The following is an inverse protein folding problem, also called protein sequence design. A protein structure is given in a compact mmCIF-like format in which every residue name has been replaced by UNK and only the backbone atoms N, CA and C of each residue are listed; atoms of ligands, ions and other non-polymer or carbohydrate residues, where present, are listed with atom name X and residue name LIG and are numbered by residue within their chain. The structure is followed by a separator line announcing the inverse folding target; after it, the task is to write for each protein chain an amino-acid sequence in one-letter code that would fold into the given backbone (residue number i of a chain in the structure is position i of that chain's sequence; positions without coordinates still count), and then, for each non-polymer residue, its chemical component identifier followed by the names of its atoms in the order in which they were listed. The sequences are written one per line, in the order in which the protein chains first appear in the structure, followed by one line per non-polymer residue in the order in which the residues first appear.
data_IF_923504882583
#
_entry.id   IF_923504882583
#
_cell.length_a   1.000
_cell.length_b   1.000
_cell.length_c   1.000
_cell.angle_alpha   90.00
_cell.angle_beta   90.00
_cell.angle_gamma   90.00
#
_symmetry.space_group_name_H-M   'P 1'
#
loop_
_entity.id
_entity.type
_entity.pdbx_description
1 polymer ?
#
# COMPACT_ATOMS: atom_id res chain seq x y z
N UNK A 1 -12.15 1.00 -1.96
CA UNK A 1 -12.34 0.36 -2.49
C UNK A 1 -12.93 -1.00 -2.79
N UNK A 2 -13.23 -1.52 -1.75
CA UNK A 2 -14.04 -3.03 -1.08
C UNK A 2 -15.80 -2.37 -1.27
N UNK A 3 -16.18 -1.35 -1.04
CA UNK A 3 -17.22 -0.52 -0.78
C UNK A 3 -17.92 -0.66 -2.66
N UNK A 4 -16.71 0.30 -2.99
CA UNK A 4 -16.96 0.49 -4.93
C UNK A 4 -16.59 -0.73 -5.81
N UNK A 5 -16.47 -2.08 -4.90
CA UNK A 5 -16.62 -3.41 -5.66
C UNK A 5 -18.04 -3.87 -5.73
N UNK A 6 -18.28 -3.85 -4.27
CA UNK A 6 -19.82 -4.34 -3.95
C UNK A 6 -21.10 -3.18 -4.72
N UNK A 7 -20.54 -2.40 -4.63
CA UNK A 7 -21.99 -1.66 -5.39
C UNK A 7 -21.79 -1.57 -6.53
N UNK A 8 -21.08 -2.02 -7.72
CA UNK A 8 -20.85 -2.33 -9.13
C UNK A 8 -20.86 -4.05 -9.01
N UNK A 9 -21.02 -4.32 -8.22
CA UNK A 9 -20.89 -6.15 -8.52
C UNK A 9 -19.76 -6.66 -9.23
N UNK A 10 -18.57 -6.01 -8.81
CA UNK A 10 -17.26 -6.43 -9.06
C UNK A 10 -16.52 -7.81 -8.40
N UNK A 11 -16.68 -8.45 -9.15
CA UNK A 11 -16.06 -9.67 -7.89
C UNK A 11 -14.17 -9.32 -8.09
N UNK A 12 -13.84 -9.53 -6.80
CA UNK A 12 -12.42 -9.56 -6.42
C UNK A 12 -12.43 -9.21 -4.89
N UNK A 13 -10.91 -9.52 -4.54
CA UNK A 13 -10.38 -9.57 -3.37
C UNK A 13 -9.76 -8.70 -2.80
N UNK A 14 -9.43 -7.95 -2.04
CA UNK A 14 -8.45 -6.89 -1.51
C UNK A 14 -7.46 -7.49 -0.29
N UNK A 15 -6.23 -7.41 -0.83
CA UNK A 15 -4.91 -8.17 -0.17
C UNK A 15 -4.60 -6.73 0.82
N UNK A 16 -4.85 -6.66 2.15
CA UNK A 16 -4.34 -5.47 2.68
C UNK A 16 -2.93 -5.72 3.41
N UNK A 17 -1.55 -5.33 2.93
CA UNK A 17 -0.60 -5.55 3.75
C UNK A 17 -0.15 -4.59 4.26
N UNK A 18 0.47 -5.12 5.69
CA UNK A 18 0.61 -3.93 6.76
C UNK A 18 1.04 -4.95 7.70
N UNK A 19 2.12 -4.30 8.42
CA UNK A 19 2.92 -5.23 10.06
C UNK A 19 0.97 -4.81 11.10
N UNK A 20 1.06 -3.71 11.09
CA UNK A 20 -0.07 -3.10 12.12
C UNK A 20 0.63 -2.83 13.76
N UNK A 21 1.83 -2.66 13.15
CA UNK A 21 3.07 -2.31 14.31
C UNK A 21 3.14 -0.49 14.14
N UNK A 22 2.48 -0.45 13.27
CA UNK A 22 2.79 1.69 12.97
C UNK A 22 4.50 1.46 12.75
N UNK A 23 4.29 2.96 12.10
CA UNK A 23 5.79 3.41 11.70
C UNK A 23 6.34 3.71 12.65
N UNK A 24 8.30 4.00 12.73
CA UNK A 24 8.91 4.41 13.48
C UNK A 24 8.51 5.85 14.45
N UNK A 25 8.20 6.56 13.35
CA UNK A 25 7.61 8.44 14.12
C UNK A 25 6.50 8.17 15.08
N UNK A 26 5.63 6.90 14.89
CA UNK A 26 4.41 6.87 16.16
C UNK A 26 5.26 6.30 17.43
N UNK A 27 6.52 5.64 17.19
CA UNK A 27 6.89 5.12 18.57
C UNK A 27 7.70 6.16 19.26
N UNK A 28 8.77 6.66 18.67
CA UNK A 28 9.55 8.18 19.40
C UNK A 28 8.69 9.03 19.73
N UNK A 29 7.58 9.92 18.47
CA UNK A 29 6.94 10.58 18.99
C UNK A 29 5.66 10.50 19.48
N UNK A 30 5.92 11.68 21.00
CA UNK A 30 4.89 11.16 22.00
C UNK A 30 3.55 11.80 21.34
N UNK A 31 3.22 12.88 20.52
CA UNK A 31 2.21 13.38 19.91
C UNK A 31 1.47 11.92 19.38
N UNK A 32 2.53 11.37 18.16
CA UNK A 32 1.47 9.93 17.57
C UNK A 32 1.68 8.63 18.08
N UNK A 33 2.29 8.29 19.67
CA UNK A 33 2.36 7.28 19.88
C UNK A 33 0.91 6.81 20.37
N UNK A 34 -0.15 7.61 20.77
CA UNK A 34 -1.66 7.33 21.16
C UNK A 34 -2.18 6.49 20.25
N UNK A 35 -1.86 6.98 18.70
CA UNK A 35 -2.39 6.59 17.51
C UNK A 35 -1.96 4.68 17.90
N UNK A 36 -1.11 4.25 18.01
CA UNK A 36 -0.68 2.70 17.74
C UNK A 36 -1.66 1.92 19.01
N UNK A 37 -2.69 2.73 19.54
CA UNK A 37 -3.52 1.82 20.78
C UNK A 37 -3.12 1.11 21.53
N UNK A 38 -1.65 1.08 21.93
CA UNK A 38 -1.18 0.25 22.50
C UNK A 38 -1.83 -0.53 23.77
N UNK A 39 -1.79 -1.73 24.09
CA UNK A 39 -2.68 -2.59 25.20
C UNK A 39 -1.46 -3.61 25.16
N UNK A 40 -0.88 -3.45 26.94
CA UNK A 40 -0.17 -4.28 27.02
C UNK A 40 1.37 -4.25 26.63
N UNK A 41 1.86 -2.99 25.94
CA UNK A 41 3.30 -2.35 25.15
C UNK A 41 3.12 -2.75 23.78
N UNK A 42 1.83 -3.60 23.54
CA UNK A 42 1.96 -4.39 21.71
C UNK A 42 0.95 -2.90 21.13
N UNK A 43 0.89 -2.41 19.90
CA UNK A 43 -0.18 -1.97 18.84
C UNK A 43 -1.34 -3.01 19.08
N UNK A 44 -2.40 -2.18 18.95
CA UNK A 44 -3.89 -2.89 18.92
C UNK A 44 -4.45 -2.43 17.62
N UNK A 45 -3.80 -2.02 16.63
CA UNK A 45 -4.30 -1.69 15.12
C UNK A 45 -4.68 -2.92 14.30
N UNK A 46 -4.05 -4.23 14.35
CA UNK A 46 -4.42 -5.40 13.65
C UNK A 46 -5.78 -5.49 13.83
N UNK A 47 -5.76 -5.25 15.42
CA UNK A 47 -7.39 -5.95 16.10
C UNK A 47 -8.61 -4.65 15.68
N UNK A 48 -8.36 -3.40 15.77
CA UNK A 48 -8.95 -2.41 15.49
C UNK A 48 -9.44 -2.18 13.83
N UNK A 49 -8.37 -2.78 13.00
CA UNK A 49 -8.47 -2.66 11.45
C UNK A 49 -9.52 -4.01 11.16
N UNK A 50 -9.27 -5.12 11.68
CA UNK A 50 -10.51 -6.40 11.98
C UNK A 50 -11.49 -5.86 11.87
N UNK A 51 -11.99 -5.13 13.27
CA UNK A 51 -13.37 -4.90 14.01
C UNK A 51 -14.34 -3.60 12.88
N UNK A 52 -13.29 -3.10 11.88
CA UNK A 52 -13.43 -2.00 11.41
C UNK A 52 -13.87 -2.87 10.08
N UNK A 53 -13.30 -3.87 9.31
CA UNK A 53 -14.13 -4.75 8.12
C UNK A 53 -14.95 -5.40 8.54
N UNK A 54 -15.27 -6.14 9.58
CA UNK A 54 -16.27 -6.63 10.53
C UNK A 54 -17.54 -5.52 10.27
N UNK A 55 -17.26 -4.60 10.89
CA UNK A 55 -17.80 -3.33 11.38
C UNK A 55 -19.12 -2.85 9.91
N UNK A 56 -18.44 -2.88 8.85
CA UNK A 56 -18.74 -2.58 7.44
C UNK A 56 -19.01 -3.85 6.33
N UNK A 57 -19.23 -4.92 7.05
CA UNK A 57 -19.57 -5.84 6.16
C UNK A 57 -18.70 -6.40 5.29
N UNK A 58 -17.34 -6.22 5.28
CA UNK A 58 -16.37 -6.13 4.12
C UNK A 58 -15.17 -7.41 4.12
N UNK A 59 -15.62 -8.60 5.21
CA UNK A 59 -14.35 -9.56 5.71
C UNK A 59 -14.75 -10.42 4.47
N UNK A 60 -15.61 -10.32 3.74
CA UNK A 60 -15.51 -11.05 2.32
C UNK A 60 -14.89 -10.88 0.97
N UNK A 61 -14.76 -9.46 1.43
CA UNK A 61 -13.25 -9.03 0.05
C UNK A 61 -11.92 -8.75 0.68
N UNK A 62 -11.80 -8.25 2.05
CA UNK A 62 -10.89 -8.11 2.77
C UNK A 62 -9.73 -8.77 3.09
N UNK A 63 -8.96 -8.91 2.83
CA UNK A 63 -8.03 -10.30 3.54
C UNK A 63 -6.95 -9.56 4.06
N UNK A 64 -6.76 -9.42 5.42
CA UNK A 64 -5.50 -9.24 6.09
C UNK A 64 -4.38 -9.96 5.87
N UNK A 65 -2.93 -9.26 5.53
CA UNK A 65 -1.71 -9.69 5.39
C UNK A 65 -0.90 -8.99 6.22
N UNK A 66 -0.70 -10.07 7.51
CA UNK A 66 0.59 -8.97 8.59
C UNK A 66 1.63 -9.42 8.38
N UNK A 67 2.21 -8.60 6.87
CA UNK A 67 3.73 -8.84 6.98
C UNK A 67 4.35 -7.78 6.11
N UNK A 68 5.72 -7.49 6.60
CA UNK A 68 6.13 -6.43 5.62
C UNK A 68 6.16 -6.67 3.91
N UNK A 69 5.95 -5.83 3.35
CA UNK A 69 5.55 -5.58 1.89
C UNK A 69 6.44 -6.88 1.18
N UNK A 70 7.83 -6.52 1.12
CA UNK A 70 8.54 -7.32 0.57
C UNK A 70 8.42 -8.99 1.17
N UNK A 71 8.29 -9.51 2.36
CA UNK A 71 7.67 -10.74 2.41
C UNK A 71 6.49 -11.47 1.84
N UNK A 72 5.67 -10.19 2.24
CA UNK A 72 4.31 -10.61 1.30
C UNK A 72 4.42 -10.23 -0.13
N UNK A 73 5.19 -9.50 -0.86
CA UNK A 73 5.46 -9.55 -2.24
C UNK A 73 5.99 -10.92 -2.57
N UNK A 74 6.93 -11.74 -1.92
CA UNK A 74 8.22 -12.85 -2.35
C UNK A 74 6.85 -13.85 -2.27
N UNK A 75 6.04 -14.17 -1.07
CA UNK A 75 4.86 -15.26 -0.80
C UNK A 75 3.96 -15.42 -2.23
N UNK A 76 3.75 -13.80 -2.67
CA UNK A 76 2.44 -13.32 -3.87
C UNK A 76 3.15 -14.49 -4.89
N UNK A 77 4.40 -13.75 -5.03
CA UNK A 77 5.35 -13.93 -6.42
C UNK A 77 5.12 -15.76 -6.61
N UNK A 78 5.38 -16.69 -5.03
CA UNK A 78 5.16 -18.33 -5.03
C UNK A 78 3.88 -18.74 -5.40
N UNK A 79 2.83 -17.95 -5.09
CA UNK A 79 1.45 -18.31 -5.28
C UNK A 79 0.89 -17.41 -6.47
N UNK A 80 1.53 -17.14 -7.75
CA UNK A 80 1.76 -16.51 -8.73
C UNK A 80 0.32 -15.68 -9.13
N UNK A 81 0.30 -14.98 -8.14
CA UNK A 81 -0.47 -14.41 -7.68
C UNK A 81 -0.65 -12.46 -8.34
N UNK A 82 -1.39 -12.86 -9.68
CA UNK A 82 -1.01 -11.30 -10.49
C UNK A 82 -2.24 -10.16 -10.13
N UNK A 83 -2.13 -9.35 -9.39
CA UNK A 83 -2.92 -7.99 -8.99
C UNK A 83 -3.27 -7.11 -10.22
N UNK A 84 -4.58 -7.49 -10.52
CA UNK A 84 -4.99 -5.81 -11.30
C UNK A 84 -5.02 -4.40 -10.89
N UNK A 85 -4.67 -4.43 -9.63
CA UNK A 85 -4.62 -3.23 -8.78
C UNK A 85 -3.31 -3.14 -7.89
N UNK A 86 -2.41 -2.40 -7.88
CA UNK A 86 -1.17 -1.95 -6.39
C UNK A 86 -1.81 -0.71 -6.19
N UNK A 87 -1.95 -0.43 -4.39
CA UNK A 87 -2.08 0.66 -4.49
C UNK A 87 -0.97 0.83 -3.02
N UNK A 88 0.08 1.56 -3.38
CA UNK A 88 1.36 1.84 -1.65
C UNK A 88 1.08 3.06 -1.30
N UNK A 89 0.71 2.95 -0.45
CA UNK A 89 1.22 3.72 0.93
C UNK A 89 1.44 3.17 2.45
N UNK A 90 2.42 3.31 2.38
CA UNK A 90 3.36 2.34 3.72
C UNK A 90 4.53 3.53 4.05
N UNK A 91 5.67 3.17 3.40
CA UNK A 91 6.76 3.78 4.64
C UNK A 91 6.64 4.95 3.33
N UNK A 92 7.30 6.00 3.85
CA UNK A 92 7.37 7.47 3.20
C UNK A 92 9.31 7.87 3.03
N UNK A 93 9.69 6.86 3.79
CA UNK A 93 11.40 6.51 3.54
C UNK A 93 11.90 6.24 1.87
N UNK A 94 12.25 7.00 1.16
CA UNK A 94 12.69 7.11 -0.34
C UNK A 94 13.35 5.59 -0.67
N UNK A 95 14.17 4.72 0.09
CA UNK A 95 14.61 3.18 -0.01
C UNK A 95 13.03 2.25 -0.50
N UNK A 96 12.44 2.46 0.60
CA UNK A 96 11.40 1.59 1.29
C UNK A 96 10.63 1.35 -0.29
N UNK A 97 9.73 2.55 -0.43
CA UNK A 97 9.10 3.04 -1.54
C UNK A 97 9.70 2.94 -2.41
N UNK A 98 10.97 2.77 -2.88
CA UNK A 98 11.07 2.47 -4.25
C UNK A 98 11.44 0.94 -4.45
N UNK A 99 11.89 0.17 -3.32
CA UNK A 99 11.58 -1.07 -2.98
C UNK A 99 10.35 -2.11 -3.35
N UNK A 100 9.39 -1.17 -2.78
CA UNK A 100 7.72 -1.32 -2.78
C UNK A 100 7.93 -0.99 -4.11
N UNK A 101 8.26 0.47 -4.89
CA UNK A 101 7.24 0.23 -6.73
C UNK A 101 7.96 -1.05 -7.52
N UNK A 102 9.40 -1.14 -7.49
CA UNK A 102 10.24 -2.24 -8.09
C UNK A 102 9.38 -3.67 -8.06
N UNK A 103 8.99 -4.12 -6.35
CA UNK A 103 8.82 -5.54 -6.12
C UNK A 103 7.24 -5.58 -6.81
N UNK A 104 6.88 -4.84 -6.44
CA UNK A 104 4.80 -5.41 -6.49
C UNK A 104 4.69 -4.46 -8.05
N UNK A 105 5.30 -3.62 -8.96
CA UNK A 105 5.63 -3.52 -10.31
C UNK A 105 5.54 -4.65 -11.04
N UNK A 106 6.64 -6.18 -10.67
CA UNK A 106 6.95 -7.52 -11.23
C UNK A 106 5.61 -8.26 -10.82
N UNK A 107 4.71 -7.84 -10.04
CA UNK A 107 3.82 -8.86 -9.74
C UNK A 107 2.73 -8.56 -10.56
N UNK A 108 2.47 -7.05 -11.36
CA UNK A 108 1.50 -6.32 -12.02
C UNK A 108 0.72 -7.18 -13.05
N UNK A 109 -0.59 -7.37 -13.52
CA UNK A 109 -0.79 -7.85 -14.78
C UNK A 109 -0.55 -6.57 -15.57
N UNK A 110 -0.43 -6.78 -17.01
CA UNK A 110 -0.07 -6.28 -18.16
C UNK A 110 -1.12 -5.10 -18.51
N UNK A 111 -2.07 -5.88 -18.28
CA UNK A 111 -2.85 -4.29 -18.36
C UNK A 111 -3.74 -3.75 -16.75
N UNK A 112 -2.27 -3.45 -15.80
CA UNK A 112 -2.88 -3.07 -14.27
C UNK A 112 -2.18 -2.01 -14.18
N UNK A 113 -2.54 -1.51 -12.71
CA UNK A 113 -2.37 -0.04 -12.41
C UNK A 113 -2.03 -0.35 -11.08
N UNK A 114 -0.54 0.67 -11.12
CA UNK A 114 -0.31 1.00 -10.12
C UNK A 114 -0.36 2.51 -9.28
N UNK A 115 -0.76 2.76 -8.38
CA UNK A 115 -0.80 4.07 -8.00
C UNK A 115 -0.32 4.43 -6.46
N UNK A 116 -0.26 5.51 -5.90
CA UNK A 116 0.31 5.69 -4.09
C UNK A 116 -0.16 6.75 -3.71
N UNK A 117 -0.10 7.18 -2.88
CA UNK A 117 -0.43 8.75 -1.82
C UNK A 117 1.04 9.30 -1.78
N UNK A 118 0.78 10.50 -1.05
CA UNK A 118 1.90 10.76 -0.53
C UNK A 118 2.54 12.03 -1.44
N UNK A 119 2.71 12.07 -2.68
CA UNK A 119 3.73 12.37 -4.31
C UNK A 119 3.67 14.05 -3.68
N UNK A 120 4.76 14.05 -3.03
CA UNK A 120 5.29 15.98 -3.15
C UNK A 120 5.06 16.26 -1.79
N UNK A 121 5.25 18.00 -1.52
CA UNK A 121 5.31 18.10 -0.12
C UNK A 121 6.78 17.91 0.48
N UNK A 122 7.01 19.15 1.31
CA UNK A 122 7.70 19.29 2.04
C UNK A 122 8.06 18.09 3.39
N UNK A 123 7.23 17.10 3.63
CA UNK A 123 7.11 16.08 4.52
C UNK A 123 7.64 14.53 3.88
N UNK A 124 6.95 13.99 2.87
CA UNK A 124 7.26 13.29 1.84
C UNK A 124 8.16 13.09 0.54
N UNK A 125 8.71 13.92 0.78
CA UNK A 125 10.20 14.15 -0.53
C UNK A 125 10.63 12.61 -0.82
N UNK A 126 10.60 11.87 0.53
CA UNK A 126 11.30 10.32 -0.34
C UNK A 126 10.26 9.45 -1.11
N UNK A 127 8.90 10.00 -1.30
CA UNK A 127 7.88 8.87 -2.09
C UNK A 127 8.63 9.73 -3.08
N UNK A 128 8.10 10.63 -3.55
CA UNK A 128 8.54 11.83 -4.78
C UNK A 128 9.47 11.56 -5.36
N UNK A 129 10.77 11.60 -4.56
CA UNK A 129 12.32 10.84 -5.35
C UNK A 129 12.42 9.43 -5.67
N UNK A 130 11.38 8.67 -4.77
CA UNK A 130 11.89 6.90 -4.84
C UNK A 130 10.68 6.77 -6.45
N UNK A 131 9.40 7.37 -6.45
CA UNK A 131 8.89 6.97 -7.90
C UNK A 131 9.21 7.64 -8.57
N UNK A 132 9.99 9.24 -9.15
CA UNK A 132 10.53 9.55 -10.09
C UNK A 132 11.86 8.84 -10.42
N UNK A 133 12.55 8.27 -9.72
CA UNK A 133 13.85 7.62 -10.12
C UNK A 133 13.14 6.21 -11.13
N UNK A 134 11.89 5.78 -9.90
CA UNK A 134 11.24 4.45 -10.67
C UNK A 134 11.12 4.51 -12.17
N UNK A 135 10.27 5.52 -12.06
CA UNK A 135 9.68 6.09 -13.39
C UNK A 135 10.73 6.20 -14.20
N UNK A 136 11.62 6.91 -14.10
CA UNK A 136 13.09 7.00 -15.30
C UNK A 136 13.57 6.12 -15.67
N UNK A 137 13.87 4.96 -14.84
CA UNK A 137 14.31 3.36 -14.78
C UNK A 137 13.56 2.99 -16.12
N UNK A 138 12.05 2.92 -15.95
CA UNK A 138 11.25 2.22 -17.11
C UNK A 138 11.09 3.11 -17.94
N UNK A 139 11.38 4.38 -18.20
CA UNK A 139 11.28 5.58 -19.47
C UNK A 139 9.77 5.85 -19.14
N UNK A 140 9.13 5.82 -17.99
CA UNK A 140 7.91 6.40 -17.69
C UNK A 140 7.73 8.04 -17.26
N UNK A 141 6.12 8.37 -17.41
CA UNK A 141 6.16 9.68 -16.46
C UNK A 141 5.06 9.19 -15.27
N UNK A 142 4.80 9.03 -14.10
CA UNK A 142 3.60 9.06 -13.48
C UNK A 142 2.61 10.37 -13.81
N UNK A 143 0.93 9.70 -14.34
CA UNK A 143 0.27 10.86 -14.14
C UNK A 143 0.05 11.24 -12.71
N UNK A 144 0.27 12.24 -12.06
CA UNK A 144 -0.38 13.06 -10.92
C UNK A 144 -1.59 13.49 -10.79
N UNK A 145 -2.15 13.61 -9.94
CA UNK A 145 -4.01 13.74 -9.50
C UNK A 145 -3.65 14.48 -7.92
N UNK A 146 -3.57 15.47 -7.72
CA UNK A 146 -3.39 16.35 -6.15
C UNK A 146 -1.82 15.35 -6.00
N UNK A 147 -1.75 14.79 -4.39
CA UNK A 147 -1.32 14.11 -4.20
C UNK A 147 -0.58 12.85 -4.25
N UNK A 148 -1.52 12.49 -5.17
CA UNK A 148 -1.11 10.68 -5.91
C UNK A 148 -0.89 10.91 -7.01
N UNK A 149 0.08 9.57 -7.13
CA UNK A 149 0.71 9.21 -8.48
C UNK A 149 -0.19 8.19 -9.00
N UNK A 150 0.04 7.88 -10.57
CA UNK A 150 -0.12 6.93 -11.09
C UNK A 150 0.15 6.45 -12.41
N UNK A 151 0.55 4.85 -12.37
CA UNK A 151 1.04 4.21 -13.51
C UNK A 151 0.62 3.85 -14.11
N UNK A 152 0.54 3.44 -15.53
CA UNK A 152 -0.72 2.48 -15.97
C UNK A 152 0.83 0.68 -16.66
N UNK A 153 0.46 -0.29 -16.66
CA UNK A 153 1.95 -0.99 -17.60
C UNK A 153 1.38 -1.50 -18.66
N UNK A 154 0.46 -1.22 -19.41
CA UNK A 154 0.02 -1.17 -20.42
C UNK A 154 0.79 0.07 -21.08
N UNK A 155 1.55 -0.15 -22.24
CA UNK A 155 2.25 1.36 -23.21
C UNK A 155 1.03 1.89 -23.52
N UNK A 156 0.57 2.56 -22.95
CA UNK A 156 -0.01 3.81 -24.17
C UNK A 156 -0.05 3.77 -25.75
#
# INVERSE_FOLDING_TARGET
MSKLLKDNGISGVILCVDTWLGDSSHWYRKEWRSHLKLKNGFPNLYYQFLANVMKHNHDDIIIPIPQVSRSACNWFKKLELIPDVVYLDGSHDQFDVYLDCHDYWQLLGDDGIMFGDDYGGIKNQGVKLAVDKFCEELGRKPTIIENKWILTKKKL
#
